data_IF_170282770255
#
_entry.id   IF_170282770255
#
_cell.length_a   1.000
_cell.length_b   1.000
_cell.length_c   1.000
_cell.angle_alpha   90.00
_cell.angle_beta   90.00
_cell.angle_gamma   90.00
#
_symmetry.space_group_name_H-M   'P 1'
#
loop_
_entity.id
_entity.type
_entity.pdbx_description
1 polymer ?
#
# COMPACT_ATOMS: atom_id res chain seq x y z
N UNK A 1 -3.23 4.53 2.42
CA UNK A 1 -2.32 3.61 2.01
C UNK A 1 -1.18 3.84 1.89
N UNK A 2 -0.49 5.18 1.04
CA UNK A 2 0.41 6.26 0.26
C UNK A 2 1.03 6.40 1.62
N UNK A 3 0.47 6.91 2.89
CA UNK A 3 0.89 7.13 4.22
C UNK A 3 1.52 6.21 4.91
N UNK A 4 0.99 4.64 4.63
CA UNK A 4 1.25 3.32 5.39
C UNK A 4 2.61 2.97 4.43
N UNK A 5 2.62 3.28 3.52
CA UNK A 5 3.82 2.41 2.58
C UNK A 5 4.96 3.49 2.50
N UNK A 6 4.66 5.03 2.46
CA UNK A 6 5.87 5.74 2.85
C UNK A 6 6.72 5.15 4.66
N UNK A 7 5.77 5.15 5.30
CA UNK A 7 5.61 5.34 7.15
C UNK A 7 6.42 3.82 7.07
N UNK A 8 6.14 2.90 6.49
CA UNK A 8 6.92 1.65 6.18
C UNK A 8 8.69 1.78 5.59
N UNK A 9 8.65 2.58 4.23
CA UNK A 9 10.15 3.44 4.35
C UNK A 9 10.90 3.92 5.34
N UNK A 10 10.07 5.12 5.66
CA UNK A 10 10.73 5.89 6.99
C UNK A 10 11.24 5.00 8.05
N UNK A 11 10.39 4.12 8.41
CA UNK A 11 10.68 2.88 9.49
C UNK A 11 11.78 2.14 8.88
N UNK A 12 12.44 1.82 7.72
CA UNK A 12 13.41 1.11 7.34
C UNK A 12 14.49 1.90 6.99
N UNK A 13 14.72 3.23 6.63
CA UNK A 13 15.89 4.23 6.47
C UNK A 13 16.17 4.43 7.66
N UNK A 14 17.43 4.80 8.05
CA UNK A 14 18.51 4.81 9.14
C UNK A 14 18.83 6.59 8.86
N UNK A 15 19.52 6.67 9.85
CA UNK A 15 19.55 8.54 10.08
C UNK A 15 20.65 9.07 9.05
N UNK A 16 21.49 7.62 8.71
CA UNK A 16 22.82 7.84 8.00
C UNK A 16 22.53 7.17 6.36
N UNK A 17 21.19 5.80 6.11
CA UNK A 17 21.39 5.38 4.82
C UNK A 17 20.02 5.11 4.86
N UNK A 18 19.80 5.97 3.32
CA UNK A 18 17.86 6.01 3.14
C UNK A 18 17.91 4.75 2.38
N UNK A 19 16.66 4.19 2.50
CA UNK A 19 16.56 3.18 1.75
C UNK A 19 15.84 3.40 0.50
N UNK A 20 16.63 3.41 -0.52
CA UNK A 20 16.19 4.00 -1.52
C UNK A 20 16.39 2.93 -2.91
N UNK A 21 17.19 2.00 -2.81
CA UNK A 21 18.01 1.01 -3.71
C UNK A 21 16.48 -0.29 -3.28
N UNK A 22 16.16 -0.83 -4.46
CA UNK A 22 14.93 -2.03 -4.65
C UNK A 22 15.94 -3.26 -3.62
N UNK A 23 17.00 -3.23 -3.84
CA UNK A 23 18.24 -3.99 -3.12
C UNK A 23 18.00 -4.64 -1.70
N UNK A 24 17.85 -3.10 -0.85
CA UNK A 24 17.46 -2.60 0.57
C UNK A 24 16.93 -3.55 1.23
N UNK A 25 15.60 -3.69 0.30
CA UNK A 25 13.86 -4.34 1.09
C UNK A 25 14.43 -5.72 0.23
N UNK A 26 15.39 -6.32 0.03
CA UNK A 26 15.29 -7.79 -0.80
C UNK A 26 15.23 -8.82 0.71
N UNK A 27 14.42 -9.66 0.87
CA UNK A 27 14.47 -10.67 1.84
C UNK A 27 13.70 -9.57 3.26
N UNK A 28 13.29 -8.86 3.12
CA UNK A 28 12.47 -8.31 4.20
C UNK A 28 11.98 -8.74 4.95
N UNK A 29 11.07 -9.89 4.01
CA UNK A 29 10.01 -10.90 4.90
C UNK A 29 10.39 -11.76 6.45
N UNK A 30 12.35 -12.32 5.65
CA UNK A 30 13.05 -13.04 6.64
C UNK A 30 13.39 -12.37 7.77
N UNK A 31 13.72 -11.42 7.87
CA UNK A 31 14.51 -10.45 8.77
C UNK A 31 12.94 -9.75 9.44
N UNK A 32 11.78 -9.15 8.79
CA UNK A 32 11.03 -8.51 9.57
C UNK A 32 9.68 -8.57 8.87
N UNK A 33 9.07 -9.41 9.30
CA UNK A 33 7.99 -10.45 8.49
C UNK A 33 6.57 -9.24 8.42
N UNK A 34 6.65 -8.73 10.12
CA UNK A 34 5.36 -8.15 10.23
C UNK A 34 5.28 -6.76 9.42
N UNK A 35 6.72 -5.92 9.19
CA UNK A 35 6.89 -4.69 8.47
C UNK A 35 6.94 -5.35 6.87
N UNK A 36 7.05 -6.37 6.40
CA UNK A 36 6.94 -7.13 4.97
C UNK A 36 5.12 -7.09 4.71
N UNK A 37 4.88 -7.98 5.31
CA UNK A 37 3.16 -8.03 5.34
C UNK A 37 2.52 -6.37 5.40
N UNK A 38 2.66 -5.58 6.20
CA UNK A 38 2.39 -4.28 6.19
C UNK A 38 2.47 -3.68 4.69
N UNK A 39 3.97 -3.43 4.52
CA UNK A 39 4.08 -3.46 3.38
C UNK A 39 3.39 -3.58 1.89
N UNK A 40 2.91 -4.92 2.05
CA UNK A 40 2.42 -6.29 0.95
C UNK A 40 1.19 -5.51 0.66
N UNK A 41 0.43 -5.44 2.12
CA UNK A 41 -0.43 -5.39 2.34
C UNK A 41 -1.25 -3.33 1.72
N UNK A 42 0.08 -2.49 1.79
CA UNK A 42 -0.61 -1.42 0.98
C UNK A 42 -0.09 -1.11 -0.14
N UNK A 43 0.67 -1.47 -0.77
CA UNK A 43 1.18 -2.49 -1.98
C UNK A 43 -0.12 -2.76 -2.93
N UNK A 44 -0.84 -3.60 -2.31
CA UNK A 44 -1.49 -4.24 -2.75
C UNK A 44 -2.62 -3.46 -2.93
N UNK A 45 -3.46 -3.03 -1.94
CA UNK A 45 -4.24 -1.78 -2.00
C UNK A 45 -3.59 -0.85 -2.74
N UNK A 46 -2.48 -0.59 -3.44
CA UNK A 46 -2.58 0.68 -4.56
C UNK A 46 -2.22 0.00 -5.75
N UNK A 47 -2.63 -1.25 -5.96
CA UNK A 47 -2.27 -1.78 -7.13
C UNK A 47 -4.39 -1.39 -7.53
N UNK A 48 -4.77 -2.19 -6.63
CA UNK A 48 -5.77 -1.75 -6.71
C UNK A 48 -6.95 -3.29 -6.23
N UNK A 49 -6.06 -4.60 -6.22
CA UNK A 49 -6.60 -5.71 -5.76
C UNK A 49 -7.64 -5.82 -4.64
N UNK A 50 -8.99 -6.46 -5.26
CA UNK A 50 -10.18 -6.59 -4.67
C UNK A 50 -9.81 -6.58 -3.48
N UNK A 51 -10.91 -6.52 -2.53
CA UNK A 51 -10.98 -6.71 -1.07
C UNK A 51 -10.32 -5.12 -0.33
N UNK A 52 -9.71 -4.25 -1.20
CA UNK A 52 -8.68 -3.06 -0.20
C UNK A 52 -9.53 -2.04 -0.81
N UNK A 53 -9.63 -0.69 -0.34
CA UNK A 53 -10.02 0.45 -0.27
C UNK A 53 -9.08 1.09 -1.84
N UNK A 54 -7.97 0.65 -1.87
CA UNK A 54 -7.57 1.19 -3.46
C UNK A 54 -8.34 0.69 -4.24
N UNK A 55 -9.41 -0.76 -4.45
CA UNK A 55 -10.17 -1.49 -5.43
C UNK A 55 -11.45 -0.48 -5.58
N UNK A 56 -11.72 -0.34 -4.24
CA UNK A 56 -13.12 0.55 -4.40
C UNK A 56 -13.41 1.88 -4.82
N UNK A 57 -12.24 2.55 -4.21
CA UNK A 57 -11.87 3.88 -4.70
C UNK A 57 -11.84 4.25 -6.32
N UNK A 58 -10.96 3.34 -7.05
CA UNK A 58 -11.13 2.45 -8.50
C UNK A 58 -12.16 2.27 -9.35
N UNK A 59 -13.26 1.33 -8.49
CA UNK A 59 -14.52 1.21 -9.22
C UNK A 59 -15.61 2.20 -8.87
N UNK A 60 -15.32 2.97 -7.99
CA UNK A 60 -16.61 4.00 -8.08
C UNK A 60 -15.95 5.49 -8.86
N UNK A 61 -14.55 5.47 -9.04
CA UNK A 61 -14.13 6.25 -10.41
C UNK A 61 -14.45 5.76 -11.39
N UNK A 62 -14.10 4.65 -11.78
CA UNK A 62 -14.66 3.75 -13.00
C UNK A 62 -16.07 3.76 -13.43
N UNK A 63 -17.22 3.94 -12.57
CA UNK A 63 -18.66 3.61 -12.56
C UNK A 63 -19.04 5.14 -12.70
N UNK A 64 -18.42 6.02 -11.91
CA UNK A 64 -18.58 7.60 -12.37
C UNK A 64 -18.16 7.99 -13.88
N UNK A 65 -17.37 7.84 -14.11
CA UNK A 65 -16.83 8.06 -14.97
C UNK A 65 -17.93 7.09 -16.73
N UNK A 66 -17.93 6.03 -16.49
CA UNK A 66 -19.11 5.30 -17.36
C UNK A 66 -20.39 6.04 -17.94
N UNK A 67 -21.28 7.09 -16.31
CA UNK A 67 -22.13 7.34 -16.28
C UNK A 67 -22.04 8.89 -16.98
N UNK A 68 -20.98 9.69 -17.10
CA UNK A 68 -20.89 10.37 -17.90
C UNK A 68 -19.97 10.06 -19.30
N UNK A 69 -19.86 8.61 -19.49
CA UNK A 69 -19.57 8.80 -20.93
C UNK A 69 -18.04 8.71 -21.18
N UNK A 70 -17.42 8.84 -20.24
CA UNK A 70 -15.64 9.25 -20.14
C UNK A 70 -14.79 8.55 -20.21
N UNK A 71 -15.39 7.87 -21.61
CA UNK A 71 -14.38 6.18 -21.84
C UNK A 71 -12.73 6.19 -22.20
N UNK A 72 -12.25 7.47 -22.65
CA UNK A 72 -10.71 7.94 -22.43
C UNK A 72 -10.01 8.07 -21.19
N UNK A 73 -11.12 8.60 -20.14
CA UNK A 73 -10.33 8.76 -19.02
C UNK A 73 -10.32 7.58 -17.88
N UNK A 74 -11.57 6.52 -18.61
CA UNK A 74 -11.33 5.02 -17.48
C UNK A 74 -10.40 4.19 -18.55
N UNK A 75 -10.19 4.50 -19.80
CA UNK A 75 -8.93 3.95 -20.40
C UNK A 75 -7.67 3.58 -19.88
N UNK A 76 -7.20 5.63 -19.76
CA UNK A 76 -6.38 6.05 -19.15
C UNK A 76 -5.87 5.73 -17.93
N UNK A 77 -6.79 5.30 -16.71
CA UNK A 77 -6.77 4.94 -15.63
C UNK A 77 -6.67 3.69 -15.38
N UNK A 78 -7.41 2.51 -16.50
CA UNK A 78 -7.32 1.14 -16.35
C UNK A 78 -5.56 0.40 -16.85
N UNK A 79 -5.36 1.50 -18.00
CA UNK A 79 -3.80 1.33 -18.28
C UNK A 79 -3.11 1.27 -17.34
N UNK A 80 -2.97 3.11 -16.37
CA UNK A 80 -1.67 3.22 -15.41
C UNK A 80 -2.06 2.10 -14.69
N UNK A 81 -3.42 1.87 -14.18
CA UNK A 81 -3.22 0.81 -13.00
C UNK A 81 -2.70 0.14 -13.10
N UNK A 82 -2.73 -0.71 -14.36
CA UNK A 82 -2.08 -2.09 -14.70
C UNK A 82 -0.51 -2.11 -14.79
N UNK A 83 -0.31 -0.49 -15.47
CA UNK A 83 1.55 -0.35 -15.58
C UNK A 83 1.43 -0.29 -13.53
N UNK A 84 1.06 0.36 -13.00
CA UNK A 84 1.38 0.51 -11.23
C UNK A 84 1.41 -0.88 -11.05
N UNK A 85 0.46 -1.87 -11.52
CA UNK A 85 0.38 -2.97 -10.51
C UNK A 85 1.52 -3.86 -10.94
N UNK A 86 2.30 -3.68 -11.84
CA UNK A 86 3.36 -4.70 -12.37
C UNK A 86 4.57 -3.68 -11.98
N UNK A 87 4.89 -2.66 -11.08
CA UNK A 87 6.10 -2.21 -10.36
C UNK A 87 5.52 -3.04 -9.19
N UNK A 88 4.32 -2.57 -8.19
CA UNK A 88 4.10 -3.09 -6.78
C UNK A 88 4.51 -4.85 -6.59
N UNK A 89 3.82 -5.65 -7.02
CA UNK A 89 4.21 -7.34 -7.36
C UNK A 89 5.95 -6.69 -7.72
N UNK A 90 6.01 -6.15 -8.57
CA UNK A 90 8.11 -6.46 -8.51
C UNK A 90 8.20 -5.99 -7.42
N UNK A 91 8.35 -4.97 -6.51
CA UNK A 91 8.70 -5.09 -5.09
C UNK A 91 8.10 -6.07 -3.86
N UNK A 92 6.76 -6.34 -3.89
CA UNK A 92 6.26 -7.71 -3.49
C UNK A 92 7.48 -8.66 -3.56
N UNK A 93 7.70 -9.23 -4.56
CA UNK A 93 8.30 -10.56 -5.02
C UNK A 93 9.65 -9.85 -4.32
N UNK A 94 10.28 -8.98 -4.49
CA UNK A 94 11.57 -8.80 -4.12
C UNK A 94 11.93 -8.73 -2.36
N UNK A 95 10.92 -8.49 -1.42
CA UNK A 95 10.42 -8.55 0.02
C UNK A 95 10.59 -10.01 0.39
N UNK A 96 9.84 -10.81 -0.90
CA UNK A 96 9.93 -12.35 -0.30
C UNK A 96 10.70 -13.32 -0.96
N UNK A 97 11.91 -12.76 -1.68
CA UNK A 97 13.23 -13.23 -2.13
C UNK A 97 14.24 -13.98 -1.12
N UNK A 98 14.89 -14.58 -1.20
CA UNK A 98 16.03 -15.23 -0.16
C UNK A 98 16.82 -14.02 -0.15
N UNK A 99 16.96 -13.80 0.84
CA UNK A 99 18.53 -12.51 0.97
C UNK A 99 19.75 -13.12 -0.09
N UNK A 100 20.18 -12.56 -0.51
CA UNK A 100 21.58 -13.07 -0.97
C UNK A 100 22.80 -13.61 0.23
N UNK A 101 23.97 -14.71 0.12
CA UNK A 101 24.46 -14.96 0.94
C UNK A 101 25.19 -13.98 1.45
N UNK A 102 25.66 -13.25 1.16
CA UNK A 102 26.42 -11.82 1.33
C UNK A 102 25.38 -10.57 2.49
N UNK A 103 24.41 -10.74 2.11
CA UNK A 103 22.93 -10.04 3.17
C UNK A 103 23.05 -10.58 4.57
N UNK A 104 23.45 -11.57 4.96
CA UNK A 104 23.42 -12.64 6.12
C UNK A 104 24.38 -11.69 7.39
N UNK A 105 25.41 -11.41 6.77
CA UNK A 105 26.24 -10.64 7.88
C UNK A 105 25.29 -8.90 8.12
N UNK A 106 24.90 -8.64 7.61
CA UNK A 106 24.14 -7.18 7.89
C UNK A 106 23.48 -7.17 9.61
N UNK A 107 23.82 -6.45 10.47
CA UNK A 107 23.72 -6.33 11.90
C UNK A 107 22.33 -6.04 12.01
N UNK A 108 21.66 -6.44 13.12
CA UNK A 108 20.24 -6.57 13.31
C UNK A 108 19.65 -4.74 13.50
N UNK A 109 19.26 -4.92 12.63
CA UNK A 109 18.57 -3.40 12.64
C UNK A 109 17.85 -3.19 13.14
N UNK A 110 18.38 -2.01 14.76
CA UNK A 110 18.18 -1.60 15.87
C UNK A 110 16.37 -1.72 16.19
N UNK A 111 15.54 -2.41 17.04
CA UNK A 111 14.24 -2.51 17.37
C UNK A 111 13.96 -1.19 17.29
N UNK A 112 13.98 -0.14 16.86
CA UNK A 112 13.29 1.40 16.84
C UNK A 112 11.65 0.59 16.89
N UNK A 113 11.20 1.91 17.45
CA UNK A 113 9.80 2.53 18.02
C UNK A 113 8.83 1.71 17.90
N UNK A 114 7.79 0.81 18.99
CA UNK A 114 6.93 -0.23 19.06
C UNK A 114 5.42 1.09 18.63
N UNK A 115 5.56 1.87 18.54
CA UNK A 115 4.73 2.90 18.01
C UNK A 115 4.54 3.04 16.29
N UNK A 116 5.77 3.62 16.13
CA UNK A 116 5.69 3.10 14.50
C UNK A 116 4.79 1.54 14.08
N UNK A 117 5.24 1.28 14.52
CA UNK A 117 4.65 -0.82 14.39
C UNK A 117 3.43 -0.81 14.57
N UNK A 118 2.95 -0.21 15.71
CA UNK A 118 1.54 0.05 15.67
C UNK A 118 0.70 0.69 15.43
N UNK A 119 1.21 1.72 14.94
CA UNK A 119 0.74 2.76 13.91
C UNK A 119 0.24 2.02 12.07
N UNK A 120 1.14 1.96 12.01
CA UNK A 120 1.41 0.96 11.03
C UNK A 120 0.34 0.19 10.96
N UNK A 121 0.25 -1.41 11.88
CA UNK A 121 -0.54 -2.33 12.41
C UNK A 121 -1.93 -1.55 12.02
N UNK A 122 -2.01 -0.49 12.66
CA UNK A 122 -3.80 0.01 12.66
C UNK A 122 -3.95 0.81 11.15
N UNK A 123 -3.07 1.09 10.71
CA UNK A 123 -3.43 1.69 9.30
C UNK A 123 -3.69 0.78 8.29
N UNK A 124 -2.97 -0.34 8.22
CA UNK A 124 -3.44 -2.09 7.74
C UNK A 124 -4.85 -2.90 7.82
N UNK A 125 -5.03 -2.35 9.57
CA UNK A 125 -6.65 -3.20 9.78
C UNK A 125 -7.38 -1.93 9.35
N UNK A 126 -7.06 -0.67 9.43
CA UNK A 126 -8.55 0.42 8.49
C UNK A 126 -8.72 0.03 6.93
N UNK A 127 -7.46 -0.19 6.42
CA UNK A 127 -7.22 -0.50 5.10
C UNK A 127 -7.95 -1.39 4.43
N UNK A 128 -7.93 -2.54 5.30
CA UNK A 128 -8.46 -3.63 5.31
C UNK A 128 -9.86 -3.47 5.83
N UNK A 129 -10.48 -3.25 6.20
CA UNK A 129 -12.00 -3.49 7.19
C UNK A 129 -12.32 -2.09 6.17
N UNK A 130 -12.02 -0.73 5.55
CA UNK A 130 -12.72 -0.06 4.42
C UNK A 130 -12.79 -1.04 3.21
N UNK A 131 -11.92 -1.72 3.15
CA UNK A 131 -11.84 -2.62 1.72
C UNK A 131 -13.36 -3.37 1.70
N UNK A 132 -13.18 -4.09 2.72
CA UNK A 132 -13.87 -5.10 3.01
C UNK A 132 -15.66 -4.94 3.40
N UNK A 133 -15.47 -3.76 4.79
CA UNK A 133 -16.88 -2.89 4.77
C UNK A 133 -17.32 -1.37 4.72
N UNK A 134 -17.03 -1.02 3.30
CA UNK A 134 -16.92 0.39 2.55
C UNK A 134 -18.25 1.03 3.17
N UNK A 135 -19.49 0.78 4.03
CA UNK A 135 -20.76 1.33 4.28
C UNK A 135 -20.82 2.61 4.79
N UNK A 136 -19.48 2.79 5.73
CA UNK A 136 -19.80 3.78 6.83
C UNK A 136 -19.01 4.68 6.25
N UNK A 137 -17.75 4.36 5.35
CA UNK A 137 -17.68 5.55 4.74
C UNK A 137 -18.31 6.48 3.82
N UNK A 138 -19.51 5.27 2.89
CA UNK A 138 -20.34 6.05 2.06
C UNK A 138 -21.06 6.74 2.16
N UNK A 139 -21.61 6.01 3.81
CA UNK A 139 -22.93 7.04 4.26
C UNK A 139 -22.03 8.58 5.08
N UNK A 140 -20.93 8.45 5.36
CA UNK A 140 -19.74 10.03 5.97
C UNK A 140 -20.51 10.69 4.40
N UNK A 141 -19.43 9.91 3.79
CA UNK A 141 -19.57 11.00 2.63
C UNK A 141 -20.58 11.37 1.78
N UNK A 142 -21.98 10.80 1.87
CA UNK A 142 -23.48 11.03 1.36
C UNK A 142 -23.71 12.11 2.52
N UNK A 143 -23.65 11.94 3.75
CA UNK A 143 -23.90 12.97 4.66
C UNK A 143 -22.77 14.36 4.17
N UNK A 144 -21.91 14.23 4.33
CA UNK A 144 -20.88 15.08 3.84
C UNK A 144 -21.50 15.85 2.49
N UNK A 145 -21.97 15.60 1.55
CA UNK A 145 -22.34 16.22 0.40
C UNK A 145 -23.66 16.73 0.61
N UNK A 146 -24.79 15.81 1.40
CA UNK A 146 -25.96 16.58 1.69
C UNK A 146 -25.35 17.58 2.42
N UNK A 147 -24.96 18.09 3.08
CA UNK A 147 -24.54 19.52 4.10
C UNK A 147 -24.26 20.39 3.32
N UNK A 148 -23.37 20.57 1.90
CA UNK A 148 -22.89 21.00 0.39
C UNK A 148 -24.07 21.86 0.10
N UNK A 149 -25.04 20.88 -0.35
CA UNK A 149 -26.32 21.75 -0.92
C UNK A 149 -27.55 21.55 -0.18
#
# INVERSE_FOLDING_TARGET
>A
MTLGAFGVVTVLSERERDADLLEDYQGLFWRRPALALVFTAMLLSLAGIPLTAGFLGKFYIIAAGASVQAWALILILVITSAIGLFYYLRIVVTLYAQPAASDRAHEPIPRRAPAAILVLAALTVILVWLGVYPAPLLVAIRAAISSLV
#
